data_IF_091019878393
#
_entry.id   IF_091019878393
#
_cell.length_a   1.000
_cell.length_b   1.000
_cell.length_c   1.000
_cell.angle_alpha   90.00
_cell.angle_beta   90.00
_cell.angle_gamma   90.00
#
_symmetry.space_group_name_H-M   'P 1'
#
loop_
_entity.id
_entity.type
_entity.pdbx_description
1 polymer ?
#
# COMPACT_ATOMS: atom_id res chain seq x y z
N UNK A 1 -10.80 -12.38 12.69
CA UNK A 1 -9.48 -11.88 12.57
C UNK A 1 -9.26 -10.42 12.87
N UNK A 2 -8.58 -10.45 13.47
CA UNK A 2 -7.86 -8.83 14.51
C UNK A 2 -6.92 -8.03 13.70
N UNK A 3 -7.86 -6.80 12.53
CA UNK A 3 -6.47 -6.11 11.88
C UNK A 3 -4.99 -6.57 11.23
N UNK A 4 -5.32 -7.52 10.54
CA UNK A 4 -4.49 -7.89 9.59
C UNK A 4 -3.22 -7.86 9.91
N UNK A 5 -2.72 -8.27 11.56
CA UNK A 5 -1.34 -8.47 12.17
C UNK A 5 -0.31 -10.03 11.81
N UNK A 6 -1.88 -11.05 11.30
CA UNK A 6 -1.53 -11.94 11.07
C UNK A 6 -1.06 -12.15 9.54
N UNK A 7 -1.86 -11.83 8.79
CA UNK A 7 -2.24 -11.92 7.40
C UNK A 7 -2.18 -10.29 6.81
N UNK A 8 -0.87 -9.94 6.23
CA UNK A 8 -1.24 -8.48 5.90
C UNK A 8 -2.29 -8.28 4.91
N UNK A 9 -3.30 -7.64 4.59
CA UNK A 9 -4.49 -7.61 3.55
C UNK A 9 -4.09 -5.73 3.20
N UNK A 10 -4.09 -5.52 2.07
CA UNK A 10 -3.84 -4.28 1.23
C UNK A 10 -5.00 -4.21 0.59
N UNK A 11 -6.09 -3.58 1.14
CA UNK A 11 -6.87 -3.17 0.40
C UNK A 11 -7.09 -1.67 -0.15
N UNK A 12 -7.48 -0.57 0.41
CA UNK A 12 -7.36 1.01 0.38
C UNK A 12 -6.58 1.49 1.18
N UNK A 13 -5.96 0.55 2.21
CA UNK A 13 -5.09 1.31 3.19
C UNK A 13 -4.15 -0.18 3.61
N UNK A 14 -2.87 0.54 3.97
CA UNK A 14 -1.75 -1.04 4.32
C UNK A 14 -1.87 -0.60 5.96
N UNK A 15 -2.25 -2.25 5.77
CA UNK A 15 -2.51 -2.83 7.46
C UNK A 15 -0.83 -3.18 8.01
N UNK A 16 -0.50 -2.97 8.70
CA UNK A 16 -1.04 -3.01 10.03
C UNK A 16 -0.85 -1.12 9.65
N UNK A 17 -1.73 -0.17 10.78
CA UNK A 17 -1.49 1.17 10.52
C UNK A 17 -0.75 1.29 11.70
N UNK A 18 -0.78 1.10 12.97
CA UNK A 18 0.04 0.85 14.12
C UNK A 18 1.35 -0.31 14.07
N UNK A 19 2.37 0.60 14.58
CA UNK A 19 3.45 -0.39 15.00
C UNK A 19 3.41 -1.03 16.44
N UNK A 20 3.98 -1.80 16.92
CA UNK A 20 4.00 -2.54 18.19
C UNK A 20 4.30 -1.14 19.20
N UNK A 21 4.95 0.08 19.23
CA UNK A 21 5.25 0.90 19.79
C UNK A 21 4.56 1.82 20.12
N UNK A 22 3.64 2.53 18.92
CA UNK A 22 2.63 3.29 19.11
C UNK A 22 1.24 1.93 19.69
N UNK A 23 1.29 0.74 19.75
CA UNK A 23 0.23 0.29 20.32
C UNK A 23 0.67 0.45 22.32
N UNK A 24 1.96 -0.19 22.33
CA UNK A 24 2.30 0.21 23.94
C UNK A 24 2.28 1.64 24.24
N UNK A 25 2.40 2.67 23.20
CA UNK A 25 1.95 4.30 24.07
C UNK A 25 0.33 4.42 24.27
N UNK A 26 -0.50 3.49 23.20
CA UNK A 26 -1.74 3.75 23.34
C UNK A 26 -2.45 2.71 24.29
N UNK A 27 -1.71 1.90 24.70
CA UNK A 27 -2.36 1.15 25.84
C UNK A 27 -1.80 1.78 27.02
N UNK A 28 -0.40 2.69 27.29
CA UNK A 28 -0.97 3.14 28.19
C UNK A 28 -1.21 4.12 28.51
N UNK A 29 -1.83 4.85 27.48
CA UNK A 29 -2.86 6.07 27.22
C UNK A 29 -4.60 5.39 28.08
N UNK A 30 -4.56 4.32 27.77
CA UNK A 30 -5.73 3.87 27.85
C UNK A 30 -5.86 3.50 29.69
N UNK A 31 -4.62 2.96 29.67
CA UNK A 31 -4.51 2.29 31.17
C UNK A 31 -4.66 3.39 31.95
N UNK A 32 -3.84 4.90 31.71
CA UNK A 32 -3.53 6.26 32.45
C UNK A 32 -5.40 6.68 32.32
N UNK A 33 -6.16 6.84 30.99
CA UNK A 33 -7.62 6.96 30.87
C UNK A 33 -8.52 6.50 32.07
N UNK A 34 -8.66 5.42 32.58
CA UNK A 34 -9.05 4.70 33.08
C UNK A 34 -8.61 5.01 34.70
N UNK A 35 -7.46 5.18 35.10
CA UNK A 35 -6.92 5.32 36.50
C UNK A 35 -7.30 6.99 36.66
N UNK A 36 -7.46 7.81 35.34
CA UNK A 36 -8.11 9.47 35.66
C UNK A 36 -9.93 9.68 35.46
N UNK A 37 -10.25 8.33 35.90
CA UNK A 37 -11.77 8.37 35.50
C UNK A 37 -12.83 9.90 35.71
N UNK A 38 -12.21 10.25 36.68
CA UNK A 38 -12.97 11.46 37.17
C UNK A 38 -12.87 13.02 36.04
N UNK A 39 -12.09 13.52 35.13
CA UNK A 39 -12.02 13.54 34.24
C UNK A 39 -13.06 13.66 32.89
N UNK A 40 -14.05 14.93 32.94
CA UNK A 40 -15.14 14.62 32.05
C UNK A 40 -14.42 14.46 30.78
N UNK A 41 -13.47 15.22 29.90
CA UNK A 41 -12.65 14.84 28.80
C UNK A 41 -12.47 13.04 28.75
N UNK A 42 -11.80 12.89 29.63
CA UNK A 42 -11.64 11.13 29.58
C UNK A 42 -12.45 10.19 29.44
N UNK A 43 -13.70 10.54 30.58
CA UNK A 43 -14.96 10.02 30.10
C UNK A 43 -15.69 9.81 28.81
N UNK A 44 -16.03 10.81 28.18
CA UNK A 44 -16.34 11.27 27.04
C UNK A 44 -15.21 9.97 26.01
N UNK A 45 -14.31 10.07 25.99
CA UNK A 45 -13.25 9.72 25.17
C UNK A 45 -13.36 8.07 25.36
N UNK A 46 -13.39 7.46 26.49
CA UNK A 46 -13.68 6.05 26.60
C UNK A 46 -14.89 5.68 26.48
N UNK A 47 -16.36 6.38 26.51
CA UNK A 47 -17.65 6.06 26.11
C UNK A 47 -17.68 5.89 25.11
N UNK A 48 -16.78 6.68 23.76
CA UNK A 48 -16.93 7.16 22.76
C UNK A 48 -16.15 5.80 22.02
N UNK A 49 -15.30 5.15 22.62
CA UNK A 49 -14.56 3.98 22.18
C UNK A 49 -14.84 3.02 22.63
N UNK A 50 -15.62 3.04 23.57
CA UNK A 50 -16.26 1.67 23.74
C UNK A 50 -17.68 1.35 23.04
N UNK A 51 -18.32 2.16 22.25
CA UNK A 51 -19.43 2.58 21.56
C UNK A 51 -18.78 2.01 20.15
N UNK A 52 -17.54 2.38 19.74
CA UNK A 52 -16.99 2.55 18.50
C UNK A 52 -16.42 0.67 18.18
N UNK A 53 -15.96 0.33 19.07
CA UNK A 53 -15.51 -1.41 19.54
C UNK A 53 -16.05 -2.14 18.90
N UNK A 54 -17.12 -2.16 19.54
CA UNK A 54 -18.31 -3.30 18.71
C UNK A 54 -18.91 -2.93 17.54
N UNK A 55 -18.73 -1.95 16.96
CA UNK A 55 -19.16 -1.32 15.31
C UNK A 55 -18.08 -1.83 14.50
N UNK A 56 -16.73 -1.77 15.04
CA UNK A 56 -15.64 -2.18 14.24
C UNK A 56 -15.59 -3.41 14.46
N UNK A 57 -16.28 -4.55 15.76
CA UNK A 57 -15.91 -5.77 15.51
C UNK A 57 -16.62 -6.70 14.69
N UNK A 58 -17.95 -5.64 15.18
CA UNK A 58 -18.84 -6.57 13.22
C UNK A 58 -18.66 -6.11 11.94
N UNK A 59 -18.19 -4.56 11.84
CA UNK A 59 -17.64 -4.40 10.20
C UNK A 59 -16.70 -3.74 10.46
N UNK A 60 -15.76 -4.75 9.45
CA UNK A 60 -14.17 -3.84 9.59
C UNK A 60 -13.67 -2.70 8.43
N UNK A 61 -15.11 -2.56 7.93
CA UNK A 61 -14.90 -1.46 6.98
C UNK A 61 -14.88 -0.17 8.16
N UNK A 62 -15.39 0.12 9.18
CA UNK A 62 -15.23 1.09 10.13
C UNK A 62 -13.86 1.09 10.90
N UNK A 63 -12.77 0.30 10.21
CA UNK A 63 -11.96 0.51 11.16
C UNK A 63 -11.03 1.49 11.35
N UNK A 64 -11.19 2.46 10.16
CA UNK A 64 -10.68 3.84 9.92
C UNK A 64 -11.31 4.67 11.20
N UNK A 65 -12.62 4.47 11.71
CA UNK A 65 -12.77 5.36 12.59
C UNK A 65 -12.40 5.19 14.05
N UNK A 66 -11.53 4.80 14.45
CA UNK A 66 -10.51 4.09 15.43
C UNK A 66 -10.00 5.19 15.77
N UNK A 67 -8.94 5.19 14.11
CA UNK A 67 -8.07 6.31 14.01
C UNK A 67 -7.62 7.35 15.11
N UNK A 68 -9.06 8.18 14.77
CA UNK A 68 -8.90 9.32 15.98
C UNK A 68 -9.09 9.01 17.72
N UNK A 69 -9.98 8.23 18.70
CA UNK A 69 -9.82 7.45 19.38
C UNK A 69 -8.00 7.15 19.67
N UNK A 70 -7.69 6.37 18.85
CA UNK A 70 -6.55 5.57 19.21
C UNK A 70 -4.98 6.93 19.38
N UNK A 71 -5.69 8.40 18.33
CA UNK A 71 -4.13 9.29 18.39
C UNK A 71 -4.77 9.70 19.80
N UNK A 72 -5.59 10.35 20.01
CA UNK A 72 -5.89 10.53 21.54
C UNK A 72 -5.45 9.86 22.71
N UNK A 73 -5.48 8.33 22.76
CA UNK A 73 -5.00 7.85 23.57
C UNK A 73 -3.50 7.61 23.69
N UNK A 74 -2.84 7.90 22.40
CA UNK A 74 -1.24 7.91 22.42
C UNK A 74 -0.93 9.23 22.53
N UNK A 75 -1.54 10.41 22.18
CA UNK A 75 -1.50 11.73 23.18
C UNK A 75 -1.76 11.48 24.77
N UNK A 76 -2.22 11.00 25.11
CA UNK A 76 -2.70 10.53 26.81
C UNK A 76 -1.24 9.48 27.40
N UNK A 77 -0.42 8.68 26.59
CA UNK A 77 0.19 8.01 26.84
C UNK A 77 1.51 8.65 26.71
N UNK A 78 1.94 9.81 25.65
CA UNK A 78 2.94 10.60 25.68
C UNK A 78 2.78 12.09 26.73
N UNK A 79 1.77 12.43 26.99
CA UNK A 79 1.53 13.08 28.08
C UNK A 79 1.86 12.29 29.82
N UNK A 80 1.17 11.39 29.83
CA UNK A 80 1.78 10.43 30.85
C UNK A 80 3.31 9.96 31.19
N UNK A 81 3.91 9.96 30.19
CA UNK A 81 5.35 9.47 30.43
C UNK A 81 5.95 10.86 30.38
N UNK A 82 5.66 11.70 29.96
CA UNK A 82 6.45 13.28 30.05
C UNK A 82 6.09 13.89 31.18
N UNK A 83 4.79 13.76 31.98
CA UNK A 83 4.55 14.06 33.17
C UNK A 83 5.02 13.26 34.47
N UNK A 84 5.19 12.09 34.39
CA UNK A 84 5.99 11.04 35.44
C UNK A 84 7.64 11.47 34.85
N UNK A 85 8.24 11.17 34.36
CA UNK A 85 9.67 12.08 33.91
C UNK A 85 9.80 13.30 35.07
N UNK A 86 8.96 14.13 34.89
CA UNK A 86 8.97 15.46 35.38
C UNK A 86 8.50 15.38 36.57
N UNK A 87 8.02 14.35 37.39
CA UNK A 87 7.63 14.21 38.76
C UNK A 87 8.54 13.56 39.58
N UNK A 88 9.80 12.65 38.73
CA UNK A 88 10.84 12.35 39.27
C UNK A 88 12.34 13.28 39.49
N UNK A 89 12.19 14.15 38.91
CA UNK A 89 12.90 15.47 38.91
C UNK A 89 12.24 16.70 39.30
N UNK A 90 12.01 17.06 40.07
CA UNK A 90 11.13 18.32 40.26
C UNK A 90 12.10 19.40 40.55
N UNK A 91 13.26 19.59 41.30
CA UNK A 91 13.87 20.71 41.05
C UNK A 91 15.34 20.98 40.55
N UNK A 92 15.18 19.90 39.48
CA UNK A 92 16.93 20.13 38.37
C UNK A 92 16.46 20.32 37.15
N UNK A 93 16.39 21.45 36.30
CA UNK A 93 16.33 22.19 35.13
C UNK A 93 17.43 20.99 34.08
N UNK A 94 18.61 20.93 34.73
CA UNK A 94 19.33 19.85 33.42
C UNK A 94 18.68 18.15 33.76
N UNK A 95 18.25 17.89 34.55
CA UNK A 95 17.67 16.43 34.42
C UNK A 95 16.12 16.60 33.63
N UNK A 96 15.54 17.85 33.65
CA UNK A 96 14.59 17.68 33.07
C UNK A 96 14.63 17.68 31.41
N UNK A 97 15.55 18.36 31.08
CA UNK A 97 16.12 18.43 29.65
C UNK A 97 16.93 16.89 29.05
N UNK A 98 17.09 16.34 29.87
CA UNK A 98 18.14 15.14 30.06
C UNK A 98 16.91 14.07 29.44
N UNK A 99 15.65 14.06 29.91
CA UNK A 99 14.79 12.65 29.65
C UNK A 99 14.30 13.42 28.92
N UNK A 100 14.19 14.71 27.82
CA UNK A 100 13.54 15.05 27.10
C UNK A 100 14.24 14.45 25.68
N UNK A 101 15.25 14.37 25.50
CA UNK A 101 15.73 13.82 24.74
C UNK A 101 15.66 12.31 24.66
N UNK A 102 15.71 11.30 25.03
CA UNK A 102 15.25 10.01 24.61
C UNK A 102 13.66 9.66 24.55
N UNK A 103 12.70 10.81 24.61
CA UNK A 103 11.66 10.66 24.64
C UNK A 103 11.49 11.12 23.04
N UNK A 104 12.00 12.56 22.80
CA UNK A 104 12.12 12.89 21.49
C UNK A 104 12.41 12.05 20.34
N UNK A 105 13.54 11.41 21.10
CA UNK A 105 14.30 10.50 20.14
C UNK A 105 13.41 8.73 19.74
N UNK A 106 12.63 8.53 21.18
CA UNK A 106 11.27 7.75 20.58
C UNK A 106 10.30 8.22 19.95
N UNK A 107 9.75 9.64 20.02
CA UNK A 107 8.68 10.28 19.12
C UNK A 107 9.42 9.75 17.31
N UNK A 108 10.28 10.21 17.25
CA UNK A 108 10.84 10.59 16.01
C UNK A 108 11.55 9.46 15.10
N UNK A 109 12.05 8.42 16.24
CA UNK A 109 12.44 6.86 15.61
C UNK A 109 10.63 6.47 15.13
N UNK A 110 10.10 6.44 16.25
CA UNK A 110 8.37 5.87 15.95
C UNK A 110 8.15 6.46 14.60
N UNK A 111 7.92 7.90 14.38
CA UNK A 111 7.47 8.64 12.91
C UNK A 111 8.74 7.87 12.22
N UNK A 112 9.49 7.92 11.87
CA UNK A 112 10.68 7.35 10.97
C UNK A 112 10.30 6.10 10.47
N UNK A 113 10.19 5.39 11.71
CA UNK A 113 9.68 3.39 11.48
C UNK A 113 8.33 3.61 10.70
N UNK A 114 7.72 4.73 11.10
CA UNK A 114 6.23 4.06 10.40
C UNK A 114 6.27 4.95 9.65
N UNK A 115 7.29 6.32 8.85
CA UNK A 115 7.31 6.72 7.66
C UNK A 115 7.98 5.49 6.69
N UNK A 116 9.34 5.21 7.00
CA UNK A 116 10.03 3.65 6.24
C UNK A 116 8.81 2.56 5.89
N UNK A 117 8.35 2.42 6.77
CA UNK A 117 7.33 1.23 6.67
C UNK A 117 6.39 1.45 6.07
N UNK A 118 5.45 2.62 6.00
CA UNK A 118 4.35 3.03 4.99
C UNK A 118 5.36 2.85 3.39
N UNK A 119 6.50 3.36 3.59
CA UNK A 119 6.89 3.55 2.06
C UNK A 119 7.40 2.09 1.29
N UNK A 120 7.84 1.50 2.26
CA UNK A 120 8.32 0.23 1.89
C UNK A 120 6.96 -0.73 1.83
N UNK A 121 6.25 -1.01 2.54
CA UNK A 121 5.20 -1.23 2.41
C UNK A 121 4.45 -1.34 1.13
N UNK A 122 4.07 0.36 0.96
CA UNK A 122 3.81 0.40 -0.72
C UNK A 122 4.51 -0.40 -1.91
N UNK A 123 6.26 -0.07 -1.82
CA UNK A 123 6.77 -0.55 -2.51
C UNK A 123 7.04 -1.64 -3.14
N UNK A 124 7.19 -2.60 -1.76
CA UNK A 124 7.54 -4.37 -1.77
C UNK A 124 5.77 -4.80 -1.79
N UNK A 125 4.95 -4.78 -1.44
CA UNK A 125 3.49 -5.07 -1.41
C UNK A 125 3.34 -5.38 -2.86
N UNK A 126 3.01 -7.04 -3.17
CA UNK A 126 2.43 -7.53 -4.48
C UNK A 126 0.98 -7.00 -4.66
N UNK A 127 0.37 -6.62 -3.54
CA UNK A 127 -0.92 -6.23 -4.02
C UNK A 127 -0.94 -4.90 -4.08
N UNK A 128 -0.42 -3.56 -3.90
CA UNK A 128 -0.02 -2.04 -4.19
C UNK A 128 0.09 -2.39 -6.20
N UNK A 129 0.79 -3.43 -6.62
CA UNK A 129 0.83 -3.44 -7.62
C UNK A 129 -0.49 -3.77 -8.41
N UNK A 130 -1.29 -4.62 -7.97
CA UNK A 130 -2.65 -5.02 -8.49
C UNK A 130 -3.77 -3.38 -8.46
N UNK A 131 -3.71 -2.39 -7.44
CA UNK A 131 -4.48 -1.54 -7.97
C UNK A 131 -3.86 -0.21 -8.32
N UNK A 132 -2.38 -0.21 -8.25
CA UNK A 132 -1.63 1.28 -8.61
C UNK A 132 -0.93 0.38 -9.69
N UNK A 133 -1.51 0.46 -10.95
CA UNK A 133 -0.91 -0.06 -12.49
C UNK A 133 0.10 0.71 -13.36
N UNK A 134 1.14 0.33 -13.56
CA UNK A 134 2.56 0.95 -14.41
C UNK A 134 2.59 0.68 -15.52
N UNK A 135 1.71 -0.32 -16.37
CA UNK A 135 1.68 -0.82 -16.92
C UNK A 135 1.19 -0.31 -18.82
N UNK A 136 0.74 1.36 -18.44
CA UNK A 136 0.76 1.89 -19.55
C UNK A 136 1.74 2.64 -19.72
N UNK A 137 2.31 3.27 -18.52
CA UNK A 137 3.59 4.23 -18.56
C UNK A 137 5.08 3.25 -19.12
N UNK A 138 5.16 1.64 -18.70
CA UNK A 138 6.01 0.76 -19.25
C UNK A 138 6.20 0.41 -20.69
N UNK A 139 4.70 0.21 -21.05
CA UNK A 139 3.94 -0.03 -22.47
C UNK A 139 4.56 1.30 -23.33
N UNK A 140 4.03 2.26 -23.00
CA UNK A 140 4.54 3.70 -24.25
C UNK A 140 6.25 3.80 -23.48
N UNK A 141 6.84 3.86 -22.56
CA UNK A 141 8.37 3.62 -23.04
C UNK A 141 8.68 2.22 -23.98
N UNK A 142 8.22 1.40 -24.03
CA UNK A 142 8.59 0.32 -24.99
C UNK A 142 8.14 0.57 -26.26
N UNK A 143 7.20 1.17 -26.70
CA UNK A 143 6.38 1.60 -27.53
C UNK A 143 7.69 2.64 -28.70
N UNK A 144 8.48 3.02 -27.55
CA UNK A 144 9.66 4.03 -28.55
C UNK A 144 10.26 3.58 -28.47
N UNK A 145 11.09 2.42 -28.13
CA UNK A 145 12.04 1.77 -28.35
C UNK A 145 11.68 0.87 -30.28
N UNK A 146 12.67 1.08 -31.21
CA UNK A 146 12.76 0.88 -32.26
C UNK A 146 12.77 -1.06 -32.71
N UNK A 147 13.23 -1.02 -31.36
CA UNK A 147 13.59 -2.87 -31.25
C UNK A 147 12.11 -3.57 -31.45
N UNK A 148 10.80 -3.04 -31.12
CA UNK A 148 9.26 -3.56 -30.56
C UNK A 148 8.64 -3.05 -31.81
N UNK A 149 8.86 -1.73 -32.32
CA UNK A 149 7.72 -0.95 -33.03
C UNK A 149 7.68 -1.07 -35.12
N UNK A 150 8.73 -2.02 -35.41
CA UNK A 150 8.89 -2.29 -36.79
C UNK A 150 7.79 -2.90 -37.55
N UNK A 151 6.57 -3.16 -37.00
CA UNK A 151 5.86 -3.87 -37.43
C UNK A 151 4.28 -3.28 -36.78
N UNK A 152 3.41 -3.81 -37.43
CA UNK A 152 2.08 -3.80 -36.36
C UNK A 152 2.42 -4.63 -34.51
N UNK A 153 1.83 -3.62 -34.38
CA UNK A 153 1.58 -3.86 -32.48
C UNK A 153 0.41 -3.90 -32.04
N UNK A 154 0.22 -5.18 -31.21
CA UNK A 154 -0.98 -5.60 -30.41
C UNK A 154 -0.75 -5.91 -29.00
N UNK A 155 -1.69 -5.32 -28.36
CA UNK A 155 -1.45 -5.94 -27.10
C UNK A 155 -2.25 -5.97 -26.67
N UNK A 156 -2.32 -7.05 -25.56
CA UNK A 156 -3.31 -8.36 -24.92
C UNK A 156 -3.52 -8.06 -24.08
N UNK A 157 -4.80 -8.06 -23.12
CA UNK A 157 -4.91 -7.52 -21.94
C UNK A 157 -6.29 -8.37 -21.67
N UNK A 158 -6.18 -8.62 -20.60
CA UNK A 158 -7.44 -9.48 -19.40
C UNK A 158 -8.66 -8.25 -19.69
N UNK A 159 -9.95 -9.09 -19.88
CA UNK A 159 -11.07 -8.39 -20.01
C UNK A 159 -11.55 -6.94 -19.12
N UNK A 160 -10.90 -7.42 -18.06
CA UNK A 160 -11.35 -5.82 -17.23
C UNK A 160 -10.26 -4.56 -17.94
N UNK A 161 -9.37 -4.53 -18.46
CA UNK A 161 -8.22 -3.49 -18.73
C UNK A 161 -8.93 -3.11 -20.37
N UNK A 162 -9.85 -3.74 -21.18
CA UNK A 162 -10.03 -3.23 -22.31
C UNK A 162 -10.07 -1.96 -22.68
N UNK A 163 -10.98 -1.87 -21.78
CA UNK A 163 -11.75 -0.03 -22.26
C UNK A 163 -10.88 0.50 -21.82
N UNK A 164 -9.85 0.28 -21.09
CA UNK A 164 -8.79 1.81 -20.56
C UNK A 164 -7.54 1.44 -21.83
N UNK A 165 -7.49 0.59 -22.04
CA UNK A 165 -6.49 0.04 -23.19
C UNK A 165 -6.78 0.75 -24.90
N UNK A 166 -8.03 0.99 -25.19
CA UNK A 166 -8.50 0.98 -26.05
C UNK A 166 -8.93 2.52 -26.49
N UNK A 167 -8.35 3.53 -25.42
CA UNK A 167 -8.70 4.40 -25.20
C UNK A 167 -7.03 4.93 -25.98
N UNK A 168 -5.96 4.32 -25.96
CA UNK A 168 -4.81 4.31 -26.89
C UNK A 168 -4.94 4.50 -28.39
N UNK A 169 -5.83 3.56 -28.77
CA UNK A 169 -6.31 3.96 -30.13
C UNK A 169 -6.55 5.06 -30.52
N UNK A 170 -7.48 5.53 -29.76
CA UNK A 170 -8.42 6.71 -30.28
C UNK A 170 -7.44 7.52 -30.38
N UNK A 171 -6.12 7.67 -29.72
CA UNK A 171 -5.22 8.82 -29.14
C UNK A 171 -4.29 8.51 -30.94
N UNK A 172 -4.57 8.12 -31.30
CA UNK A 172 -4.08 8.00 -32.54
C UNK A 172 -2.55 7.27 -33.09
N UNK A 173 -2.45 6.33 -31.50
CA UNK A 173 -0.84 5.05 -31.67
C UNK A 173 -1.09 4.02 -32.75
N UNK A 174 -0.76 3.69 -33.63
CA UNK A 174 -1.18 2.31 -34.58
C UNK A 174 -0.78 1.32 -33.58
N UNK A 175 -1.51 0.75 -32.67
CA UNK A 175 -1.87 -0.16 -31.89
C UNK A 175 -3.26 -0.93 -31.97
N UNK A 176 -3.36 -2.30 -32.15
CA UNK A 176 -4.16 -3.22 -31.77
C UNK A 176 -4.11 -3.70 -30.91
N UNK A 177 -5.70 -3.52 -30.02
CA UNK A 177 -5.73 -4.17 -28.48
C UNK A 177 -6.51 -5.17 -28.57
N UNK A 178 -6.35 -6.17 -27.91
CA UNK A 178 -7.14 -7.82 -28.58
C UNK A 178 -6.99 -7.99 -26.76
N UNK A 179 -8.27 -8.99 -26.74
CA UNK A 179 -8.62 -9.54 -25.34
C UNK A 179 -7.44 -10.76 -25.07
N UNK A 180 -7.27 -11.14 -24.23
CA UNK A 180 -6.56 -12.11 -23.84
C UNK A 180 -7.06 -13.37 -24.40
N UNK A 181 -8.33 -14.26 -24.27
CA UNK A 181 -8.88 -15.08 -25.02
C UNK A 181 -9.03 -15.32 -26.42
N UNK A 182 -8.75 -14.32 -27.06
CA UNK A 182 -9.12 -13.79 -28.54
C UNK A 182 -8.46 -13.59 -28.97
N UNK A 183 -6.62 -14.15 -29.53
CA UNK A 183 -5.99 -13.40 -29.53
C UNK A 183 -5.36 -14.20 -31.09
N UNK A 184 -5.56 -13.14 -32.33
CA UNK A 184 -4.87 -13.79 -33.82
C UNK A 184 -3.72 -13.46 -34.00
N UNK A 185 -2.87 -14.88 -34.69
CA UNK A 185 -1.43 -14.55 -34.72
C UNK A 185 -0.92 -14.30 -35.74
N UNK A 186 -0.84 -13.58 -36.40
CA UNK A 186 -0.06 -12.37 -37.57
C UNK A 186 1.13 -12.63 -37.62
N UNK A 187 1.72 -12.61 -39.10
CA UNK A 187 3.61 -12.80 -39.29
C UNK A 187 3.69 -11.26 -39.06
N UNK A 188 4.88 -10.89 -38.71
CA UNK A 188 5.29 -9.67 -38.98
C UNK A 188 4.73 -8.40 -37.76
N UNK A 189 4.55 -8.99 -36.74
CA UNK A 189 3.58 -8.43 -35.55
C UNK A 189 4.50 -8.57 -34.38
N UNK A 190 4.37 -7.47 -33.33
CA UNK A 190 4.88 -7.58 -31.89
C UNK A 190 3.68 -7.65 -30.57
N UNK A 191 3.73 -8.53 -30.17
CA UNK A 191 2.74 -8.71 -29.27
C UNK A 191 3.13 -8.81 -27.74
N UNK A 192 2.70 -7.56 -27.33
CA UNK A 192 2.78 -7.23 -25.65
C UNK A 192 1.20 -7.88 -24.82
N UNK A 193 2.26 -8.83 -24.56
CA UNK A 193 1.12 -9.82 -23.72
C UNK A 193 1.06 -9.01 -22.18
N UNK A 194 -0.34 -9.15 -20.97
CA UNK A 194 0.10 -8.52 -20.29
C UNK A 194 0.33 -10.10 -19.05
N UNK A 195 1.16 -9.78 -17.92
CA UNK A 195 2.01 -10.43 -16.98
C UNK A 195 0.48 -11.48 -16.35
N UNK A 196 -0.49 -10.80 -16.01
CA UNK A 196 -1.50 -11.26 -15.97
C UNK A 196 -3.08 -12.10 -16.81
N UNK A 197 -2.32 -11.57 -17.88
CA UNK A 197 -3.71 -12.48 -18.64
C UNK A 197 -3.03 -13.86 -19.22
N UNK A 198 -3.87 -14.96 -18.97
CA UNK A 198 -4.04 -16.04 -19.89
C UNK A 198 -4.08 -16.12 -20.87
N UNK A 199 -2.75 -16.84 -21.65
CA UNK A 199 -3.41 -17.09 -23.02
C UNK A 199 -4.24 -18.34 -23.67
N UNK A 200 -5.08 -18.51 -24.33
CA UNK A 200 -5.39 -19.96 -24.37
C UNK A 200 -4.15 -21.04 -25.41
N UNK A 201 -4.11 -22.22 -24.86
CA UNK A 201 -3.01 -22.97 -25.15
C UNK A 201 -2.77 -22.89 -26.73
N UNK A 202 -3.77 -22.98 -27.83
CA UNK A 202 -3.10 -23.01 -29.32
C UNK A 202 -2.52 -21.34 -29.47
N UNK A 203 -3.11 -20.27 -29.10
CA UNK A 203 -2.68 -18.68 -29.43
C UNK A 203 -1.12 -19.45 -28.38
N UNK A 204 -0.99 -19.73 -27.36
CA UNK A 204 0.68 -19.94 -26.62
C UNK A 204 1.34 -20.55 -27.35
N UNK A 205 1.03 -21.71 -27.74
CA UNK A 205 1.77 -22.74 -28.65
C UNK A 205 1.95 -21.66 -30.06
N UNK A 206 0.77 -21.05 -30.45
CA UNK A 206 1.54 -20.17 -31.87
C UNK A 206 2.29 -19.28 -31.29
N UNK A 207 2.59 -18.53 -30.36
CA UNK A 207 3.38 -17.38 -30.28
C UNK A 207 4.47 -17.77 -29.81
N UNK A 208 4.80 -19.10 -29.48
CA UNK A 208 6.43 -19.50 -29.00
C UNK A 208 6.58 -19.35 -27.34
N UNK A 209 8.15 -19.20 -27.40
CA UNK A 209 8.60 -18.48 -26.14
C UNK A 209 8.78 -16.61 -26.16
N UNK A 210 8.83 -15.87 -25.19
CA UNK A 210 9.06 -15.02 -25.10
C UNK A 210 10.39 -14.49 -25.90
N UNK A 211 10.06 -13.54 -26.54
CA UNK A 211 11.99 -12.79 -26.89
C UNK A 211 11.97 -11.87 -25.78
N UNK A 212 11.19 -11.18 -25.13
CA UNK A 212 11.82 -10.19 -24.01
C UNK A 212 11.15 -10.23 -22.85
N UNK A 213 10.85 -9.46 -22.11
CA UNK A 213 10.32 -9.31 -20.99
C UNK A 213 10.33 -7.81 -20.07
N UNK A 214 9.22 -7.52 -20.37
CA UNK A 214 9.28 -5.82 -19.83
C UNK A 214 8.80 -5.63 -18.37
N UNK A 215 9.67 -4.95 -17.34
CA UNK A 215 9.69 -5.31 -15.74
C UNK A 215 8.78 -3.85 -15.40
N UNK A 216 7.96 -3.36 -14.54
CA UNK A 216 7.49 -2.46 -13.54
C UNK A 216 9.19 -1.44 -13.82
N UNK A 217 9.05 0.18 -14.01
CA UNK A 217 10.03 0.77 -13.82
C UNK A 217 9.97 0.99 -11.67
N UNK A 218 9.16 0.70 -11.25
CA UNK A 218 9.22 0.98 -9.76
C UNK A 218 10.05 -0.84 -8.94
N UNK A 219 10.07 -1.60 -9.99
CA UNK A 219 10.90 -2.77 -9.38
C UNK A 219 11.05 -3.77 -10.45
N UNK A 220 12.26 -4.01 -10.55
CA UNK A 220 13.22 -5.13 -11.46
C UNK A 220 12.22 -6.57 -11.26
N UNK A 221 11.88 -7.16 -10.17
CA UNK A 221 11.21 -8.50 -10.23
C UNK A 221 9.77 -8.38 -10.40
N UNK A 222 9.08 -7.73 -10.92
CA UNK A 222 7.18 -7.06 -11.35
C UNK A 222 7.14 -7.42 -12.58
N UNK A 223 7.19 -8.45 -13.34
CA UNK A 223 6.81 -8.55 -14.83
C UNK A 223 5.54 -7.74 -15.02
N UNK A 224 5.57 -6.86 -15.97
CA UNK A 224 4.56 -6.15 -17.32
C UNK A 224 4.27 -7.39 -18.11
N UNK A 225 4.73 -7.18 -18.86
CA UNK A 225 4.90 -7.50 -20.37
C UNK A 225 5.29 -9.14 -20.88
N UNK A 226 4.83 -9.68 -21.37
CA UNK A 226 5.75 -10.56 -22.09
C UNK A 226 5.95 -10.24 -23.62
N UNK A 227 6.70 -9.60 -23.85
CA UNK A 227 7.10 -9.27 -26.10
C UNK A 227 7.25 -10.75 -26.54
N UNK A 228 6.22 -10.73 -27.44
CA UNK A 228 6.25 -11.78 -28.49
C UNK A 228 6.82 -11.08 -29.83
N UNK A 229 7.11 -12.00 -31.39
CA UNK A 229 7.56 -11.24 -32.17
C UNK A 229 7.83 -12.32 -33.03
N UNK A 230 6.37 -12.05 -34.35
CA UNK A 230 6.71 -13.13 -35.24
C UNK A 230 6.68 -12.75 -36.42
#
# INVERSE_FOLDING_TARGET
KIGGFVTPKITDTIQPAFNATVLILIALGILRAFADFHATRTYTLLIWTAIILPIVALQQQFIAVLYLPAILFLAIGVQTLIREWYSIFPLNPYARLAGLLPLIALIVGVGYLNYVNYFMGFRYSSLASTYFDDSLRTLNQSLKDERYTKGSVVVVVPNNKVSFFSMLQEEGKDLRVEISNSVAVTPNTSYFVDSRSMLPPDTAAALGTPKDFVVSSKKNNDLRWRVYQK
#
